data_IF_053380386616
#
_entry.id   IF_053380386616
#
_cell.length_a   1.000
_cell.length_b   1.000
_cell.length_c   1.000
_cell.angle_alpha   90.00
_cell.angle_beta   90.00
_cell.angle_gamma   90.00
#
_symmetry.space_group_name_H-M   'P 1'
#
loop_
_entity.id
_entity.type
_entity.pdbx_description
1 polymer ?
#
# COMPACT_ATOMS: atom_id res chain seq x y z
N UNK A 1 0.62 10.68 -4.32
CA UNK A 1 1.55 10.17 -4.78
C UNK A 1 2.15 11.28 -6.02
N UNK A 2 1.35 11.66 -6.92
CA UNK A 2 1.54 12.58 -8.07
C UNK A 2 2.77 13.92 -7.17
N UNK A 3 2.40 14.49 -5.91
CA UNK A 3 2.79 15.10 -5.25
C UNK A 3 4.44 15.12 -4.61
N UNK A 4 4.45 13.97 -4.93
CA UNK A 4 5.81 13.02 -3.93
C UNK A 4 6.70 12.90 -5.46
N UNK A 5 6.01 12.97 -6.34
CA UNK A 5 7.70 13.05 -7.84
C UNK A 5 7.47 11.35 -7.79
N UNK A 6 6.83 10.11 -7.58
CA UNK A 6 6.55 8.86 -7.61
C UNK A 6 6.25 8.46 -9.18
N UNK A 7 6.87 7.37 -9.54
CA UNK A 7 6.13 6.95 -10.93
C UNK A 7 5.06 5.92 -11.33
N UNK A 8 4.14 6.58 -10.62
CA UNK A 8 3.46 5.48 -10.03
C UNK A 8 1.95 6.17 -10.48
N UNK A 9 0.88 4.97 -11.21
CA UNK A 9 -0.34 5.45 -11.38
C UNK A 9 -1.35 5.08 -10.33
N UNK A 10 -2.04 6.26 -10.02
CA UNK A 10 -3.34 6.27 -8.91
C UNK A 10 -4.49 5.92 -9.55
N UNK A 11 -5.46 4.92 -9.69
CA UNK A 11 -6.89 4.38 -9.86
C UNK A 11 -7.68 4.23 -9.22
N UNK A 12 -9.05 4.32 -9.10
CA UNK A 12 -10.11 4.31 -8.22
C UNK A 12 -10.57 2.76 -8.44
N UNK A 13 -10.95 1.75 -7.83
CA UNK A 13 -11.64 0.25 -7.97
C UNK A 13 -12.92 0.72 -7.07
N UNK A 14 -13.92 -0.43 -7.63
CA UNK A 14 -15.12 -0.05 -7.58
C UNK A 14 -15.24 -0.98 -6.81
N UNK A 15 -14.50 -2.18 -6.31
CA UNK A 15 -14.22 -3.12 -4.72
C UNK A 15 -12.76 -3.89 -4.74
N UNK A 16 -12.38 -3.71 -3.49
CA UNK A 16 -11.59 -4.65 -2.93
C UNK A 16 -11.37 -5.62 -1.61
N UNK A 17 -12.71 -5.97 -1.82
CA UNK A 17 -13.25 -6.87 -0.82
C UNK A 17 -13.38 -6.41 0.55
N UNK A 18 -12.85 -5.09 0.98
CA UNK A 18 -12.36 -4.49 2.33
C UNK A 18 -14.18 -3.79 2.43
N UNK A 19 -14.83 -4.09 2.45
CA UNK A 19 -16.51 -3.50 2.86
C UNK A 19 -16.83 -3.17 4.52
N UNK A 20 -16.46 -4.00 5.21
CA UNK A 20 -16.50 -3.60 6.70
C UNK A 20 -15.01 -2.17 7.19
N UNK A 21 -14.31 -2.48 6.18
CA UNK A 21 -12.90 -1.05 6.35
C UNK A 21 -13.65 0.28 5.69
N UNK A 22 -13.45 1.09 6.34
CA UNK A 22 -13.33 2.73 5.68
C UNK A 22 -11.99 2.65 4.87
N UNK A 23 -12.17 2.92 4.11
CA UNK A 23 -10.74 3.54 2.83
C UNK A 23 -9.87 2.70 2.69
N UNK A 24 -10.08 1.70 1.54
CA UNK A 24 -9.00 1.08 1.31
C UNK A 24 -7.94 1.09 -0.21
N UNK A 25 -6.45 0.98 0.35
CA UNK A 25 -5.79 1.38 -1.13
C UNK A 25 -4.91 0.21 -1.38
N UNK A 26 -4.59 -0.52 -2.51
CA UNK A 26 -3.86 -1.62 -2.79
C UNK A 26 -2.66 -0.88 -3.56
N UNK A 27 -1.47 -1.87 -3.41
CA UNK A 27 -0.18 -1.73 -4.35
C UNK A 27 0.17 -2.95 -4.78
N UNK A 28 0.01 -3.37 -5.91
CA UNK A 28 0.08 -3.89 -7.40
C UNK A 28 1.19 -3.51 -8.63
N UNK A 29 2.10 -4.60 -8.50
CA UNK A 29 2.51 -4.88 -10.01
C UNK A 29 2.92 -6.06 -10.07
N UNK A 30 3.29 -6.35 -11.09
CA UNK A 30 3.58 -7.34 -12.23
C UNK A 30 4.67 -8.19 -11.36
N UNK A 31 4.49 -9.90 -11.33
CA UNK A 31 5.82 -10.52 -9.95
C UNK A 31 6.16 -9.83 -8.20
N UNK A 32 5.49 -8.85 -8.28
CA UNK A 32 5.49 -8.58 -6.93
C UNK A 32 4.23 -8.83 -5.97
N UNK A 33 5.09 -8.97 -4.51
CA UNK A 33 3.56 -9.40 -3.52
C UNK A 33 2.90 -8.43 -3.97
N UNK A 34 1.18 -8.27 -3.74
CA UNK A 34 0.33 -7.12 -3.55
C UNK A 34 0.12 -6.79 -2.31
N UNK A 35 -0.16 -5.72 -2.00
CA UNK A 35 -0.44 -5.36 -0.39
C UNK A 35 -1.95 -4.93 -0.58
N UNK A 36 -2.67 -4.85 0.51
CA UNK A 36 -3.92 -4.57 0.96
C UNK A 36 -4.31 -3.84 2.37
N UNK A 37 -4.35 -2.28 2.30
CA UNK A 37 -3.94 -1.50 3.46
C UNK A 37 -6.13 -1.32 3.69
N UNK A 38 -6.32 -1.12 5.25
CA UNK A 38 -7.91 -0.93 5.03
C UNK A 38 -7.43 0.53 6.47
N UNK A 39 -9.14 0.85 6.83
CA UNK A 39 -9.00 1.84 7.91
C UNK A 39 -8.22 2.77 7.91
N UNK A 40 -8.11 3.51 6.35
CA UNK A 40 -7.29 4.64 5.95
C UNK A 40 -7.59 6.36 6.01
N UNK A 41 -6.96 6.85 6.82
CA UNK A 41 -7.31 7.84 6.96
C UNK A 41 -6.33 9.24 6.33
N UNK A 42 -6.35 10.22 6.61
CA UNK A 42 -5.58 11.46 5.85
C UNK A 42 -4.16 11.11 7.13
N UNK A 43 -4.13 10.99 7.95
CA UNK A 43 -2.66 10.67 8.98
C UNK A 43 -2.17 9.49 8.21
N UNK A 44 -2.54 8.61 7.61
CA UNK A 44 -1.89 7.51 7.10
C UNK A 44 -1.03 7.57 5.78
N UNK A 45 -1.25 8.67 4.70
CA UNK A 45 -0.93 9.35 3.76
C UNK A 45 0.23 9.65 3.54
N UNK A 46 1.25 9.84 4.33
CA UNK A 46 2.59 9.96 4.27
C UNK A 46 3.18 8.54 5.11
N UNK A 47 2.94 7.77 5.37
CA UNK A 47 3.36 5.97 5.37
C UNK A 47 2.84 5.18 4.23
N UNK A 48 1.85 5.88 3.43
CA UNK A 48 1.32 5.53 1.79
C UNK A 48 2.38 5.60 1.27
N UNK A 49 2.96 6.92 1.48
CA UNK A 49 4.16 7.49 0.37
C UNK A 49 5.34 6.89 0.59
N UNK A 50 5.39 6.30 1.80
CA UNK A 50 7.18 5.89 2.15
C UNK A 50 6.81 4.15 1.64
N UNK A 51 5.36 3.84 1.82
CA UNK A 51 5.58 2.21 1.35
C UNK A 51 5.49 2.27 -0.19
N UNK A 52 4.73 3.17 -0.78
CA UNK A 52 5.27 2.98 -2.26
C UNK A 52 6.96 3.33 -2.78
N UNK A 53 7.82 3.79 -1.56
CA UNK A 53 9.00 3.89 -2.38
C UNK A 53 9.85 3.01 -1.73
N UNK A 54 9.08 2.40 -0.94
CA UNK A 54 9.70 0.67 -0.37
C UNK A 54 9.58 -0.31 -1.53
N UNK A 55 8.29 -0.17 -1.88
CA UNK A 55 7.73 -1.20 -3.03
C UNK A 55 8.37 -1.52 -4.17
N UNK A 56 8.59 -0.07 -4.73
CA UNK A 56 9.19 1.06 -6.13
C UNK A 56 10.58 -0.31 -6.02
N UNK A 57 11.25 -0.10 -4.43
CA UNK A 57 12.83 -0.09 -4.79
C UNK A 57 12.91 -2.21 -4.34
N UNK A 58 11.84 -2.62 -3.88
CA UNK A 58 11.60 -3.72 -4.09
C UNK A 58 11.75 -4.99 -5.46
N UNK A 59 12.46 -5.69 -5.58
CA UNK A 59 12.51 -6.53 -6.46
C UNK A 59 11.24 -7.40 -6.67
N UNK A 60 10.41 -7.83 -5.71
CA UNK A 60 9.63 -8.57 -5.18
C UNK A 60 8.48 -8.34 -4.51
N UNK A 61 8.61 -7.17 -4.56
CA UNK A 61 7.42 -6.25 -3.62
C UNK A 61 7.12 -6.97 -1.88
N UNK A 62 8.41 -7.55 -1.81
CA UNK A 62 8.21 -7.95 -0.18
C UNK A 62 8.92 -6.99 0.62
N UNK A 63 8.39 -6.75 1.78
CA UNK A 63 8.69 -5.70 2.76
C UNK A 63 9.57 -6.37 4.04
N UNK A 64 10.58 -6.41 4.25
CA UNK A 64 11.05 -7.40 4.89
C UNK A 64 11.03 -6.50 6.61
N UNK A 65 10.94 -5.18 6.77
CA UNK A 65 10.54 -4.75 7.91
C UNK A 65 9.61 -3.09 7.81
N UNK A 66 8.62 -3.53 8.29
CA UNK A 66 7.61 -3.04 7.97
C UNK A 66 7.18 -2.10 8.95
N UNK A 67 8.04 -1.60 10.39
CA UNK A 67 8.45 -0.80 11.44
C UNK A 67 8.15 0.60 10.87
N UNK A 68 9.41 0.66 10.18
CA UNK A 68 8.99 2.16 8.93
C UNK A 68 8.11 2.33 8.88
N UNK A 69 6.70 2.08 8.71
CA UNK A 69 5.56 2.38 8.50
C UNK A 69 4.99 2.88 9.56
N UNK A 70 5.06 2.69 10.47
CA UNK A 70 4.25 3.62 11.80
C UNK A 70 2.85 2.51 11.86
N UNK A 71 2.12 3.52 11.99
CA UNK A 71 0.65 2.44 12.68
C UNK A 71 0.11 1.53 11.33
N UNK A 72 0.63 2.54 9.80
CA UNK A 72 -0.04 1.82 9.23
C UNK A 72 0.48 0.39 8.75
N UNK A 73 1.16 -0.38 9.15
CA UNK A 73 2.21 -1.88 9.50
C UNK A 73 0.77 -2.67 10.25
N UNK A 74 -0.02 -2.29 11.29
CA UNK A 74 -1.69 -2.57 11.41
C UNK A 74 -2.34 -3.19 10.75
N UNK A 75 -2.56 -2.07 9.22
CA UNK A 75 -3.75 -1.45 8.85
C UNK A 75 -3.60 -2.80 7.31
N UNK A 76 -2.20 -3.41 7.99
CA UNK A 76 -2.27 -4.73 6.35
C UNK A 76 -3.55 -5.38 6.56
N UNK A 77 -4.89 -5.82 5.22
CA UNK A 77 -5.80 -6.53 5.13
C UNK A 77 -4.96 -7.81 4.92
N UNK A 78 -4.20 -7.79 3.53
CA UNK A 78 -3.78 -9.04 3.19
C UNK A 78 -2.52 -8.20 2.23
N UNK A 79 -1.87 -9.71 2.42
CA UNK A 79 -0.30 -9.97 1.64
C UNK A 79 -0.22 -11.26 0.57
N UNK A 80 -0.45 -11.13 -0.69
CA UNK A 80 -1.12 -11.64 -1.47
C UNK A 80 0.37 -11.71 -2.24
N UNK A 81 1.14 -13.27 -2.34
CA UNK A 81 2.42 -13.74 -2.80
C UNK A 81 2.19 -13.64 -4.71
N UNK A 82 3.06 -13.69 -5.56
CA UNK A 82 2.95 -13.36 -6.72
C UNK A 82 2.53 -14.66 -7.30
#
# INVERSE_FOLDING_TARGET
>A
MAKAGLPVAVATVDCMSGCTRPSTCAFRSPGKTAYLFGDLSAQDLEALVTFARLYLASADGALADARVLGDLRFKAIARIPA
#
